data_IF_016382539879
#
_entry.id   IF_016382539879
#
_cell.length_a   1.000
_cell.length_b   1.000
_cell.length_c   1.000
_cell.angle_alpha   90.00
_cell.angle_beta   90.00
_cell.angle_gamma   90.00
#
_symmetry.space_group_name_H-M   'P 1'
#
loop_
_entity.id
_entity.type
_entity.pdbx_description
1 polymer ?
#
# COMPACT_ATOMS: atom_id res chain seq x y z
N UNK A 1 17.95 1.53 -0.31
CA UNK A 1 16.83 1.60 -1.38
C UNK A 1 16.16 2.75 -1.70
N UNK A 2 17.21 4.45 -1.28
CA UNK A 2 16.32 5.43 -0.78
C UNK A 2 16.43 5.95 -2.78
N UNK A 3 17.33 5.80 -3.47
CA UNK A 3 17.29 6.20 -5.01
C UNK A 3 16.67 5.78 -5.53
N UNK A 4 16.52 4.13 -5.55
CA UNK A 4 15.46 3.53 -6.19
C UNK A 4 14.27 3.70 -5.93
N UNK A 5 13.42 3.92 -4.56
CA UNK A 5 12.50 4.46 -4.03
C UNK A 5 11.50 6.00 -4.79
N UNK A 6 12.76 6.74 -4.89
CA UNK A 6 12.67 8.31 -5.15
C UNK A 6 12.54 8.17 -7.18
N UNK A 7 13.02 7.24 -7.83
CA UNK A 7 12.89 7.26 -9.18
C UNK A 7 11.33 6.35 -9.57
N UNK A 8 11.01 5.38 -8.53
CA UNK A 8 9.95 4.81 -8.66
C UNK A 8 8.66 5.91 -8.28
N UNK A 9 8.92 6.69 -7.55
CA UNK A 9 8.20 7.75 -7.21
C UNK A 9 7.85 9.01 -8.23
N UNK A 10 9.35 8.76 -9.03
CA UNK A 10 8.91 9.81 -10.26
C UNK A 10 8.07 9.36 -11.59
N UNK A 11 8.71 8.16 -11.53
CA UNK A 11 7.82 7.09 -12.48
C UNK A 11 6.01 7.14 -12.60
N UNK A 12 6.30 7.18 -11.48
CA UNK A 12 4.61 7.26 -10.80
C UNK A 12 3.90 8.42 -10.98
N UNK A 13 5.13 9.39 -11.08
CA UNK A 13 4.39 10.48 -11.01
C UNK A 13 4.25 11.37 -12.61
N UNK A 14 4.67 11.16 -13.34
CA UNK A 14 4.79 10.73 -14.64
C UNK A 14 3.72 10.44 -15.41
N UNK A 15 3.75 8.92 -14.79
CA UNK A 15 2.37 7.91 -15.42
C UNK A 15 1.49 8.80 -14.89
N UNK A 16 1.24 9.11 -13.99
CA UNK A 16 -0.14 9.80 -13.85
C UNK A 16 -0.44 11.22 -14.98
N UNK A 17 0.50 11.73 -14.68
CA UNK A 17 0.36 13.22 -15.69
C UNK A 17 0.41 13.10 -16.96
N UNK A 18 0.84 12.37 -17.54
CA UNK A 18 1.20 11.32 -18.77
C UNK A 18 -0.07 10.48 -19.54
N UNK A 19 -0.56 10.12 -18.58
CA UNK A 19 -1.67 8.85 -18.70
C UNK A 19 -0.97 7.76 -19.41
N UNK A 20 0.67 7.48 -18.80
CA UNK A 20 1.22 6.26 -19.26
C UNK A 20 0.19 5.37 -19.52
N UNK A 21 0.63 3.94 -20.34
CA UNK A 21 -0.09 2.95 -20.49
C UNK A 21 1.09 2.40 -19.22
N UNK A 22 -0.38 1.26 -18.54
CA UNK A 22 0.68 0.58 -17.29
C UNK A 22 1.86 -0.27 -17.50
N UNK A 23 1.53 -1.52 -18.75
CA UNK A 23 2.44 -1.99 -19.38
C UNK A 23 3.86 -1.06 -19.91
N UNK A 24 4.36 0.32 -19.78
CA UNK A 24 5.06 0.93 -19.90
C UNK A 24 5.49 0.95 -18.83
N UNK A 25 4.95 1.76 -17.61
CA UNK A 25 5.24 1.55 -16.64
C UNK A 25 5.82 0.49 -15.88
N UNK A 26 5.27 -0.79 -15.62
CA UNK A 26 6.01 -1.67 -15.69
C UNK A 26 7.27 -2.12 -15.98
N UNK A 27 7.64 -1.69 -17.31
CA UNK A 27 9.04 -2.32 -18.01
C UNK A 27 9.76 -1.22 -17.76
N UNK A 28 9.61 0.02 -16.85
CA UNK A 28 10.54 0.69 -16.59
C UNK A 28 10.85 0.45 -15.06
N UNK A 29 9.81 0.12 -14.30
CA UNK A 29 10.35 0.11 -12.67
C UNK A 29 10.79 -1.38 -12.57
N UNK A 30 10.37 -2.20 -13.38
CA UNK A 30 10.94 -3.76 -14.13
C UNK A 30 12.86 -3.37 -14.22
N UNK A 31 13.04 -2.53 -15.03
CA UNK A 31 14.34 -1.98 -15.55
C UNK A 31 15.25 -1.18 -14.36
N UNK A 32 14.60 -0.59 -13.45
CA UNK A 32 15.13 0.26 -12.29
C UNK A 32 15.22 -0.79 -11.33
N UNK A 33 14.40 -1.83 -10.85
CA UNK A 33 14.62 -2.91 -10.17
C UNK A 33 15.89 -3.84 -10.41
N UNK A 34 15.86 -4.14 -11.84
CA UNK A 34 17.14 -5.23 -12.36
C UNK A 34 18.30 -3.94 -12.01
N UNK A 35 18.21 -2.29 -12.36
CA UNK A 35 19.49 -1.70 -12.11
C UNK A 35 20.07 -2.27 -10.78
N UNK A 36 18.95 -1.69 -9.95
CA UNK A 36 19.08 -1.92 -8.18
C UNK A 36 19.22 -3.32 -7.87
N UNK A 37 19.53 -4.21 -8.30
CA UNK A 37 19.68 -5.81 -7.71
C UNK A 37 18.35 -5.22 -6.79
N UNK A 38 17.06 -5.03 -6.93
CA UNK A 38 16.24 -5.35 -5.88
C UNK A 38 15.37 -6.15 -6.08
N UNK A 39 14.19 -6.72 -4.98
CA UNK A 39 13.34 -7.51 -5.07
C UNK A 39 12.20 -6.85 -5.82
N UNK A 40 11.35 -8.16 -5.85
CA UNK A 40 9.78 -7.46 -6.57
C UNK A 40 9.17 -7.02 -5.57
N UNK A 41 9.07 -7.47 -4.61
CA UNK A 41 8.79 -6.56 -3.35
C UNK A 41 8.99 -4.97 -3.03
N UNK A 42 10.28 -5.16 -2.85
CA UNK A 42 10.73 -3.33 -2.88
C UNK A 42 10.15 -2.51 -3.98
N UNK A 43 9.44 -3.25 -5.31
CA UNK A 43 8.55 -2.11 -6.06
C UNK A 43 7.37 -1.86 -5.47
N UNK A 44 6.84 -2.98 -4.87
CA UNK A 44 5.29 -2.69 -4.01
C UNK A 44 5.77 -1.63 -3.03
N UNK A 45 6.76 -1.84 -2.14
CA UNK A 45 6.96 -0.93 -0.62
C UNK A 45 7.61 0.06 -1.18
N UNK A 46 7.82 0.40 -2.66
CA UNK A 46 8.40 2.11 -3.50
C UNK A 46 6.76 2.85 -3.66
N UNK A 47 5.86 1.65 -4.34
CA UNK A 47 4.94 2.16 -5.46
C UNK A 47 4.10 2.81 -4.25
N UNK A 48 3.24 2.02 -3.23
CA UNK A 48 2.46 2.63 -1.90
C UNK A 48 2.33 3.54 -1.16
N UNK A 49 3.84 3.93 -0.66
CA UNK A 49 3.90 5.26 -0.40
C UNK A 49 4.02 6.37 -1.33
N UNK A 50 4.15 6.02 -2.44
CA UNK A 50 4.25 6.95 -3.87
C UNK A 50 3.08 7.30 -4.14
N UNK A 51 2.31 6.76 -4.21
CA UNK A 51 0.36 6.37 -4.70
C UNK A 51 -0.16 7.29 -3.40
N UNK A 52 0.31 6.92 -2.04
CA UNK A 52 -0.29 7.60 -1.36
C UNK A 52 -0.28 9.22 -1.12
N UNK A 53 1.20 9.33 -1.26
CA UNK A 53 1.77 10.82 -1.00
C UNK A 53 0.63 11.71 -2.40
N UNK A 54 1.12 10.88 -3.62
CA UNK A 54 0.36 11.34 -5.17
C UNK A 54 -0.96 12.09 -4.47
N UNK A 55 -1.78 11.27 -3.73
CA UNK A 55 -3.27 11.26 -3.08
C UNK A 55 -3.50 12.17 -2.36
N UNK A 56 -2.64 12.55 -1.38
CA UNK A 56 -2.37 13.21 -0.67
C UNK A 56 -2.82 14.77 -0.87
N UNK A 57 -1.21 14.78 -1.92
CA UNK A 57 -0.97 16.20 -2.50
C UNK A 57 -1.67 16.74 -3.44
N UNK A 58 -3.13 15.61 -4.38
CA UNK A 58 -3.58 15.87 -4.96
C UNK A 58 -5.11 16.10 -4.13
N UNK A 59 -5.27 15.93 -2.96
CA UNK A 59 -6.56 16.48 -2.21
C UNK A 59 -6.27 17.90 -1.84
N UNK A 60 -4.65 17.99 -1.63
CA UNK A 60 -4.31 18.91 -1.27
C UNK A 60 -4.38 19.00 0.74
N UNK A 61 -3.42 19.71 1.86
CA UNK A 61 -3.06 19.52 3.02
C UNK A 61 -4.64 19.71 4.09
N UNK A 62 -5.69 20.17 3.50
CA UNK A 62 -7.07 20.39 3.95
C UNK A 62 -8.08 19.27 3.97
N UNK A 63 -7.95 18.58 2.92
CA UNK A 63 -8.83 17.91 2.51
C UNK A 63 -8.14 16.34 2.54
N UNK A 64 -9.46 15.59 2.49
CA UNK A 64 -9.41 13.78 2.69
C UNK A 64 -9.31 13.30 1.34
N UNK A 65 -7.58 12.98 1.44
CA UNK A 65 -7.22 12.12 0.35
C UNK A 65 -7.93 10.92 0.02
N UNK A 66 -8.30 10.33 0.74
CA UNK A 66 -9.04 9.30 0.30
C UNK A 66 -9.96 8.40 -0.68
N UNK A 67 -9.97 9.28 -1.55
CA UNK A 67 -10.97 9.26 -2.50
C UNK A 67 -9.83 9.46 -3.96
N UNK A 68 -8.89 9.90 -3.74
CA UNK A 68 -7.97 9.80 -4.85
C UNK A 68 -7.05 8.61 -4.46
N UNK A 69 -6.82 8.41 -2.95
CA UNK A 69 -5.75 7.26 -2.85
C UNK A 69 -6.93 5.68 -3.71
N UNK A 70 -7.66 6.06 -3.19
CA UNK A 70 -8.60 4.34 -3.82
C UNK A 70 -8.54 4.71 -5.61
N UNK A 71 -8.41 5.72 -6.52
CA UNK A 71 -8.40 5.84 -7.54
C UNK A 71 -7.20 5.14 -7.85
N UNK A 72 -5.97 5.86 -7.13
CA UNK A 72 -4.83 6.02 -7.64
C UNK A 72 -4.40 4.11 -7.15
N UNK A 73 -4.45 3.18 -6.24
CA UNK A 73 -4.50 2.25 -5.83
C UNK A 73 -5.08 1.28 -6.75
N UNK A 74 -6.41 1.98 -7.22
CA UNK A 74 -7.42 1.19 -8.37
C UNK A 74 -6.64 1.09 -9.47
N UNK A 75 -6.09 2.33 -9.61
CA UNK A 75 -5.40 1.97 -11.53
C UNK A 75 -4.13 1.59 -11.14
N UNK A 76 -3.55 1.57 -10.26
CA UNK A 76 -2.16 0.83 -10.13
C UNK A 76 -2.24 -1.19 -9.41
N UNK A 77 -3.50 -1.38 -9.15
CA UNK A 77 -3.81 -2.47 -8.30
C UNK A 77 -2.98 -3.77 -9.24
N UNK A 78 -3.31 -4.29 -10.53
CA UNK A 78 -1.91 -5.36 -11.34
C UNK A 78 -0.87 -4.85 -11.15
N UNK A 79 -0.25 -3.91 -11.13
CA UNK A 79 1.00 -3.91 -10.69
C UNK A 79 1.15 -4.23 -8.89
N UNK A 80 0.50 -3.26 -7.98
CA UNK A 80 0.61 -3.74 -6.80
C UNK A 80 1.12 -5.69 -6.72
N UNK A 81 -0.16 -6.29 -7.16
CA UNK A 81 -0.38 -7.33 -6.99
C UNK A 81 0.52 -8.32 -7.74
N UNK A 82 1.21 -7.93 -8.85
CA UNK A 82 2.52 -8.51 -9.33
C UNK A 82 3.55 -8.01 -8.35
N UNK A 83 3.92 -7.07 -8.08
CA UNK A 83 4.94 -7.51 -6.72
C UNK A 83 4.93 -7.57 -5.31
N UNK A 84 3.39 -7.14 -5.30
CA UNK A 84 3.43 -8.06 -4.14
C UNK A 84 3.49 -9.72 -3.91
N UNK A 85 2.71 -10.36 -4.68
CA UNK A 85 3.09 -11.77 -5.50
C UNK A 85 1.47 -12.18 -4.22
N UNK A 86 1.89 -13.72 -4.04
CA UNK A 86 0.89 -14.74 -3.23
C UNK A 86 1.74 -15.28 -2.02
N UNK A 87 3.13 -14.53 -1.77
CA UNK A 87 3.50 -15.03 -0.75
C UNK A 87 3.12 -14.15 0.41
N UNK A 88 2.64 -15.30 1.14
CA UNK A 88 2.08 -14.20 2.78
C UNK A 88 2.85 -13.26 3.58
N UNK A 89 4.04 -13.61 3.73
CA UNK A 89 5.01 -12.78 4.39
C UNK A 89 5.17 -11.64 3.62
N UNK A 90 5.06 -11.32 2.36
CA UNK A 90 5.26 -10.33 1.39
C UNK A 90 3.75 -9.29 1.73
N UNK A 91 2.98 -10.03 2.12
CA UNK A 91 1.56 -9.39 2.37
C UNK A 91 1.31 -8.75 3.59
N UNK A 92 1.83 -9.17 4.53
CA UNK A 92 2.29 -8.93 5.86
C UNK A 92 2.87 -7.61 5.78
N UNK A 93 4.14 -7.68 5.15
CA UNK A 93 5.18 -6.59 4.91
C UNK A 93 4.72 -5.47 4.00
N UNK A 94 3.41 -5.13 3.34
CA UNK A 94 2.99 -4.49 2.75
C UNK A 94 1.96 -3.80 4.08
N UNK A 95 1.58 -4.15 4.55
CA UNK A 95 0.94 -3.81 6.09
C UNK A 95 1.32 -3.12 6.95
N UNK A 96 2.56 -3.45 6.93
CA UNK A 96 3.80 -3.15 7.84
C UNK A 96 4.17 -1.61 7.24
N UNK A 97 4.59 -1.71 5.29
CA UNK A 97 5.43 -0.91 4.54
C UNK A 97 4.04 0.91 4.91
N UNK A 98 2.55 0.19 5.13
CA UNK A 98 1.55 1.20 4.94
C UNK A 98 1.48 1.87 6.04
N UNK A 99 2.60 1.06 7.30
CA UNK A 99 2.25 1.37 8.81
C UNK A 99 3.36 2.59 8.88
N UNK A 100 4.63 2.47 8.39
CA UNK A 100 5.67 2.64 8.41
C UNK A 100 5.58 4.13 7.61
N UNK A 101 4.71 4.17 6.36
CA UNK A 101 4.87 5.28 5.68
C UNK A 101 4.11 6.35 6.04
N UNK A 102 3.20 5.72 7.11
CA UNK A 102 2.28 6.97 7.70
C UNK A 102 2.89 7.27 9.19
N UNK A 103 3.88 6.76 9.62
CA UNK A 103 4.52 7.06 10.47
C UNK A 103 5.54 8.49 10.33
N UNK A 104 6.52 8.05 9.14
CA UNK A 104 7.42 8.71 8.69
C UNK A 104 6.99 10.20 8.14
N UNK A 105 5.48 9.61 7.23
CA UNK A 105 4.81 11.38 6.78
C UNK A 105 3.50 11.43 7.52
N UNK A 106 3.14 12.16 8.45
CA UNK A 106 2.26 12.00 9.42
C UNK A 106 0.33 12.83 8.61
N UNK A 107 0.87 13.10 7.38
CA UNK A 107 -0.14 13.26 6.40
C UNK A 107 -0.99 12.39 5.80
N UNK A 108 -0.53 11.30 5.88
CA UNK A 108 -0.78 9.80 5.86
C UNK A 108 -1.36 8.88 6.55
N UNK A 109 -1.25 9.45 7.66
CA UNK A 109 -1.98 8.88 8.79
C UNK A 109 -3.61 8.56 8.47
N UNK A 110 -4.49 9.96 8.24
CA UNK A 110 -5.55 9.09 8.11
C UNK A 110 -5.90 8.68 6.95
N UNK A 111 -5.17 8.30 6.05
CA UNK A 111 -5.12 7.53 4.77
C UNK A 111 -4.81 6.16 4.85
N UNK A 112 -4.76 5.66 6.64
CA UNK A 112 -3.85 3.70 7.03
C UNK A 112 -5.27 3.31 6.87
N UNK A 113 -6.60 3.67 8.12
CA UNK A 113 -7.19 2.52 8.37
C UNK A 113 -8.26 2.44 6.57
N UNK A 114 -8.25 3.21 5.97
CA UNK A 114 -8.90 3.13 4.56
C UNK A 114 -8.37 2.54 3.34
N UNK A 115 -7.24 2.69 3.40
CA UNK A 115 -6.09 2.03 2.75
C UNK A 115 -5.81 0.40 3.11
N UNK A 116 -5.57 0.17 4.12
CA UNK A 116 -5.78 -1.35 4.49
C UNK A 116 -6.65 -1.86 3.92
N UNK A 117 -8.10 -1.01 4.56
CA UNK A 117 -9.33 -1.97 3.72
C UNK A 117 -9.45 -2.19 2.38
N UNK A 118 -8.75 -1.14 1.55
CA UNK A 118 -9.01 -0.56 0.34
C UNK A 118 -7.45 -2.04 -0.49
N UNK A 119 -6.96 -2.35 0.20
CA UNK A 119 -5.66 -3.02 -0.06
C UNK A 119 -6.41 -4.68 -0.16
N UNK A 120 -6.73 -4.78 0.68
CA UNK A 120 -7.92 -5.96 1.17
C UNK A 120 -9.03 -6.38 -0.20
N UNK A 121 -9.89 -5.20 -0.15
CA UNK A 121 -10.80 -4.94 -1.03
C UNK A 121 -10.08 -5.21 -2.65
N UNK A 122 -8.80 -4.82 -2.64
CA UNK A 122 -8.63 -4.82 -4.30
C UNK A 122 -7.33 -6.57 -4.17
N UNK A 123 -7.87 -7.48 -3.58
CA UNK A 123 -7.12 -8.99 -3.15
C UNK A 123 -5.28 -8.14 -3.29
N UNK A 124 -4.85 -7.20 -2.81
CA UNK A 124 -3.37 -6.93 -2.65
C UNK A 124 -3.46 -8.02 -1.06
N UNK A 125 -3.70 -7.62 -0.36
CA UNK A 125 -3.63 -8.32 0.53
C UNK A 125 -4.75 -9.13 1.31
N UNK A 126 -4.40 -10.25 1.42
CA UNK A 126 -5.25 -11.27 2.34
C UNK A 126 -5.76 -11.37 3.81
N UNK A 127 -7.07 -11.88 3.50
CA UNK A 127 -7.27 -11.26 5.67
C UNK A 127 -6.08 -12.75 6.74
N UNK A 128 -5.38 -13.49 6.38
CA UNK A 128 -4.91 -14.00 7.32
C UNK A 128 -3.45 -13.19 7.08
N UNK A 129 -3.26 -12.45 6.30
CA UNK A 129 -1.86 -11.52 6.11
C UNK A 129 -2.31 -10.30 7.08
N UNK A 130 -3.38 -10.03 7.00
CA UNK A 130 -4.47 -8.45 8.12
C UNK A 130 -4.39 -9.39 9.76
N UNK A 131 -4.74 -10.36 9.92
CA UNK A 131 -4.49 -11.35 10.90
C UNK A 131 -3.09 -11.33 11.65
N UNK A 132 -2.52 -11.22 10.21
CA UNK A 132 -0.93 -11.43 11.21
C UNK A 132 0.01 -10.74 12.02
N UNK A 133 -0.34 -9.63 10.99
CA UNK A 133 -0.32 -7.92 11.30
C UNK A 133 -0.99 -7.58 12.64
N UNK A 134 -2.02 -8.29 12.33
CA UNK A 134 -3.07 -7.21 13.61
C UNK A 134 -2.45 -8.33 14.86
N UNK A 135 -1.75 -9.73 15.28
CA UNK A 135 -1.31 -10.53 16.14
C UNK A 135 0.04 -9.88 16.39
N UNK A 136 0.75 -9.52 15.79
CA UNK A 136 2.33 -9.13 16.25
C UNK A 136 2.61 -7.51 16.10
N UNK A 137 1.04 -6.76 15.72
CA UNK A 137 1.03 -5.48 16.30
C UNK A 137 0.80 -5.44 18.43
N UNK A 138 -0.30 -6.52 18.61
CA UNK A 138 -0.63 -6.52 19.63
C UNK A 138 0.58 -6.96 20.66
N UNK A 139 1.33 -7.87 20.18
CA UNK A 139 2.66 -8.65 20.69
C UNK A 139 3.76 -7.65 20.77
N UNK A 140 3.89 -6.61 20.18
CA UNK A 140 4.23 -5.57 20.22
C UNK A 140 4.66 -4.50 21.27
N UNK A 141 3.01 -4.12 20.78
CA UNK A 141 2.52 -3.19 22.12
C UNK A 141 2.20 -1.98 20.99
N UNK A 142 2.50 -1.62 20.25
CA UNK A 142 2.06 -0.92 18.49
C UNK A 142 0.85 -1.02 18.44
N UNK A 143 -0.37 -0.49 19.58
CA UNK A 143 -1.59 -1.04 19.40
C UNK A 143 -2.37 0.32 18.51
N UNK A 144 -1.53 1.53 18.55
CA UNK A 144 -2.15 2.48 18.25
C UNK A 144 -2.72 2.34 16.43
N UNK A 145 -2.24 1.88 15.70
CA UNK A 145 -2.60 1.82 14.20
C UNK A 145 -3.91 0.23 14.35
N UNK A 146 -3.92 -0.28 15.39
CA UNK A 146 -5.01 -1.25 15.53
C UNK A 146 -6.13 -0.08 15.85
N UNK A 147 -5.94 0.36 16.72
CA UNK A 147 -7.29 1.60 17.20
C UNK A 147 -7.60 1.80 15.92
N UNK A 148 -7.27 2.52 14.79
CA UNK A 148 -7.13 3.25 13.55
C UNK A 148 -8.23 2.26 12.77
N UNK A 149 -7.22 1.15 12.71
CA UNK A 149 -8.37 0.05 11.90
C UNK A 149 -9.40 -0.50 12.60
N UNK A 150 -9.50 -0.40 13.83
CA UNK A 150 -10.59 -1.45 14.45
C UNK A 150 -12.09 -1.59 13.95
N UNK A 151 -12.25 -1.01 12.92
CA UNK A 151 -13.79 -0.77 12.51
C UNK A 151 -13.54 -2.04 11.48
N UNK A 152 -12.68 -1.96 10.70
CA UNK A 152 -12.10 -2.91 9.53
C UNK A 152 -11.44 -4.08 10.18
N UNK A 153 -11.57 -3.96 11.36
CA UNK A 153 -10.26 -5.03 11.86
C UNK A 153 -11.89 -6.29 12.34
N UNK A 154 -12.73 -5.51 12.95
CA UNK A 154 -14.01 -6.06 13.39
C UNK A 154 -15.17 -6.77 12.05
N UNK A 155 -15.27 -5.57 11.03
CA UNK A 155 -15.69 -6.08 9.99
C UNK A 155 -15.14 -7.57 9.44
N UNK A 156 -14.12 -7.73 9.75
CA UNK A 156 -12.85 -8.81 8.26
C UNK A 156 -13.29 -10.32 9.56
N UNK A 157 -13.15 -9.89 11.12
CA UNK A 157 -13.48 -11.26 11.86
C UNK A 157 -15.02 -11.46 11.71
N UNK A 158 -16.33 -10.51 11.52
CA UNK A 158 -17.74 -10.95 11.67
C UNK A 158 -17.73 -11.69 10.16
N UNK A 159 -17.10 -11.26 9.04
CA UNK A 159 -17.25 -11.75 7.73
C UNK A 159 -16.85 -13.57 7.92
N UNK A 160 -16.12 -13.49 8.42
CA UNK A 160 -15.30 -15.02 8.51
C UNK A 160 -15.84 -15.92 9.17
N UNK A 161 -16.91 -15.34 10.68
CA UNK A 161 -17.73 -16.08 11.00
C UNK A 161 -19.08 -16.32 10.38
N UNK A 162 -19.29 -15.43 9.25
CA UNK A 162 -20.75 -16.10 8.57
C UNK A 162 -20.58 -16.80 7.29
N UNK A 163 -19.66 -17.65 7.16
CA UNK A 163 -18.85 -18.12 5.86
C UNK A 163 -18.57 -19.28 6.26
N UNK A 164 -18.97 -19.59 7.58
CA UNK A 164 -18.77 -21.05 8.54
C UNK A 164 -20.08 -22.03 9.12
#
# INVERSE_FOLDING_TARGET
LADFRREVSLTLHRAVAEDVPLDNVDLEIKGMRLSANAAPLDCARAMLPALLQMAQEEAGPLHDGRKQASRLLKRFRKLLQQYVGPTHGHQVDIVYELQEAAEEEPALEPLFAHTLAYLYKLDVVEEDAVQTWERESMESGDTQWLDLAEQFLTWLREAEEESD
#
